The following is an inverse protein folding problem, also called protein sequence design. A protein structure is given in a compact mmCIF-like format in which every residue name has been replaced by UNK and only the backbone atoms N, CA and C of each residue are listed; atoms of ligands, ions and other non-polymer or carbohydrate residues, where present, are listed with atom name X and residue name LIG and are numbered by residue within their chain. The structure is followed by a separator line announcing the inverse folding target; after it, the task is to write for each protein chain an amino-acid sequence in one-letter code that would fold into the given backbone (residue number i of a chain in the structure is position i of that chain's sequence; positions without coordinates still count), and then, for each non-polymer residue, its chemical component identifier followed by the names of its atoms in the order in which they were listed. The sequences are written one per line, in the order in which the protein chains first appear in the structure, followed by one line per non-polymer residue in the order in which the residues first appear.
data_IF_827131600067
#
_entry.id   IF_827131600067
#
_cell.length_a   1.000
_cell.length_b   1.000
_cell.length_c   1.000
_cell.angle_alpha   90.00
_cell.angle_beta   90.00
_cell.angle_gamma   90.00
#
_symmetry.space_group_name_H-M   'P 1'
#
loop_
_entity.id
_entity.type
_entity.pdbx_description
1 polymer ?
#
# COMPACT_ATOMS: atom_id res chain seq x y z
N UNK A 1 2.08 15.96 3.96
CA UNK A 1 1.09 16.17 3.77
C UNK A 1 0.16 15.76 5.27
N UNK A 2 0.77 14.67 6.15
CA UNK A 2 -0.01 14.15 7.81
C UNK A 2 0.62 15.71 7.96
N UNK A 3 0.54 16.84 8.62
CA UNK A 3 1.28 17.79 8.79
C UNK A 3 -0.14 18.60 8.25
N UNK A 4 -0.46 18.73 6.83
CA UNK A 4 -1.32 19.34 6.11
C UNK A 4 -2.37 18.73 7.14
N UNK A 5 -2.97 17.77 7.39
CA UNK A 5 -3.75 17.11 8.29
C UNK A 5 -4.46 17.75 9.06
N UNK A 6 -3.34 17.98 9.82
CA UNK A 6 -3.25 18.12 11.55
C UNK A 6 -3.11 19.49 11.90
N UNK A 7 -2.98 20.13 10.33
CA UNK A 7 -3.22 21.38 10.64
C UNK A 7 -4.40 22.15 10.39
N UNK A 8 -5.44 21.27 9.57
CA UNK A 8 -6.26 21.34 8.81
C UNK A 8 -7.98 21.37 9.93
N UNK A 9 -7.36 20.44 11.05
CA UNK A 9 -8.56 19.69 12.36
C UNK A 9 -9.56 19.54 11.90
N UNK A 10 -10.91 20.17 12.14
CA UNK A 10 -11.94 19.79 12.26
C UNK A 10 -12.65 19.16 10.76
N UNK A 11 -11.89 20.38 9.35
CA UNK A 11 -12.02 19.86 8.35
C UNK A 11 -11.98 18.59 7.53
N UNK A 12 -10.68 18.22 8.23
CA UNK A 12 -10.67 16.95 7.76
C UNK A 12 -11.67 15.72 8.39
N UNK A 13 -12.01 15.91 9.50
CA UNK A 13 -12.84 15.14 9.97
C UNK A 13 -14.21 14.52 9.61
N UNK A 14 -14.34 15.21 8.30
CA UNK A 14 -15.41 15.01 7.48
C UNK A 14 -15.00 14.62 5.79
N UNK A 15 -13.83 14.65 5.62
CA UNK A 15 -13.09 14.03 4.72
C UNK A 15 -12.91 12.57 3.89
N UNK A 16 -13.38 12.27 2.99
CA UNK A 16 -12.85 10.43 2.33
C UNK A 16 -11.63 10.89 1.97
N UNK A 17 -10.65 9.96 2.52
CA UNK A 17 -9.31 10.08 2.05
C UNK A 17 -8.86 8.71 1.04
N UNK A 18 -8.56 8.74 -0.13
CA UNK A 18 -7.91 7.67 -0.62
C UNK A 18 -6.92 7.42 -0.64
N UNK A 19 -5.33 6.33 -0.11
CA UNK A 19 -4.20 6.51 -0.15
C UNK A 19 -3.77 4.84 0.13
N UNK A 20 -2.34 4.74 0.44
CA UNK A 20 -1.67 3.82 0.40
C UNK A 20 -1.75 3.51 1.70
N UNK A 21 -1.76 1.91 2.23
CA UNK A 21 -1.79 1.54 3.27
C UNK A 21 -1.14 2.34 4.13
N UNK A 22 0.12 2.66 3.93
CA UNK A 22 1.43 3.05 4.84
C UNK A 22 0.87 4.18 5.55
N UNK A 23 0.11 5.18 4.64
CA UNK A 23 -0.35 6.73 4.70
C UNK A 23 -1.49 6.10 5.89
N UNK A 24 -2.25 5.93 5.46
CA UNK A 24 -3.65 5.09 5.85
C UNK A 24 -3.01 4.91 7.66
N UNK A 25 -2.34 3.94 7.49
CA UNK A 25 -1.43 3.49 9.33
C UNK A 25 -1.02 5.28 9.71
N UNK A 26 -0.09 5.50 9.06
CA UNK A 26 0.06 7.10 9.44
C UNK A 26 -0.90 8.00 10.09
N UNK A 27 -2.20 8.54 9.83
CA UNK A 27 -3.21 8.65 9.51
C UNK A 27 -4.11 8.33 11.21
N UNK A 28 -3.68 6.97 10.92
CA UNK A 28 -4.74 6.35 12.24
C UNK A 28 -3.68 6.85 13.11
N UNK A 29 -2.30 6.38 13.59
CA UNK A 29 -1.50 6.27 14.21
C UNK A 29 -1.82 8.19 15.23
N UNK A 30 -2.12 9.28 14.22
CA UNK A 30 -1.93 10.44 14.23
C UNK A 30 -3.78 10.72 15.43
N UNK A 31 -4.21 9.85 15.46
CA UNK A 31 -5.55 9.86 15.72
C UNK A 31 -6.60 10.99 14.83
N UNK A 32 -6.24 10.93 13.73
CA UNK A 32 -7.35 11.79 12.80
C UNK A 32 -8.07 10.55 12.02
N UNK A 33 -8.23 9.31 12.17
CA UNK A 33 -9.47 8.62 11.61
C UNK A 33 -10.34 8.49 12.67
N UNK A 34 -11.59 8.02 12.03
CA UNK A 34 -13.03 7.73 12.52
C UNK A 34 -13.54 6.45 12.36
N UNK A 35 -13.93 5.81 13.24
CA UNK A 35 -14.43 4.24 12.65
C UNK A 35 -15.40 4.37 12.05
N UNK A 36 -15.57 3.28 11.04
CA UNK A 36 -16.71 2.72 10.11
C UNK A 36 -17.47 1.51 11.05
N UNK A 37 -18.76 1.75 10.25
CA UNK A 37 -19.31 0.39 10.04
C UNK A 37 -18.82 -0.46 9.53
N UNK A 38 -17.70 -1.44 9.80
CA UNK A 38 -17.62 -2.84 9.05
C UNK A 38 -18.42 -3.80 8.66
N UNK A 39 -19.62 -4.22 9.34
CA UNK A 39 -21.00 -4.69 8.72
C UNK A 39 -21.36 -4.15 7.58
N UNK A 40 -21.20 -3.21 7.13
CA UNK A 40 -21.13 -2.86 5.71
C UNK A 40 -20.70 -2.91 4.65
N UNK A 41 -19.44 -3.08 5.21
CA UNK A 41 -18.26 -3.41 3.76
C UNK A 41 -18.41 -5.23 4.02
N UNK A 42 -18.85 -5.73 5.15
CA UNK A 42 -18.20 -7.28 5.50
C UNK A 42 -18.42 -8.41 4.28
N UNK A 43 -19.61 -7.78 3.67
CA UNK A 43 -19.71 -8.77 2.31
C UNK A 43 -19.28 -8.12 0.85
N UNK A 44 -18.50 -7.40 0.92
CA UNK A 44 -17.78 -6.94 -0.39
C UNK A 44 -16.16 -6.99 -0.43
N UNK A 45 -15.51 -6.68 0.79
CA UNK A 45 -14.43 -6.90 1.21
C UNK A 45 -14.06 -7.46 1.93
N UNK A 46 -12.88 -8.53 1.79
CA UNK A 46 -12.40 -9.93 2.64
C UNK A 46 -11.55 -8.84 3.73
N UNK A 47 -11.86 -9.88 4.92
CA UNK A 47 -11.38 -9.66 6.10
C UNK A 47 -9.80 -8.57 6.40
N UNK A 48 -9.29 -9.93 5.43
CA UNK A 48 -7.82 -9.45 5.39
C UNK A 48 -7.43 -7.86 4.67
N UNK A 49 -8.30 -7.18 4.31
CA UNK A 49 -8.21 -5.71 3.64
C UNK A 49 -8.58 -4.80 4.55
N UNK A 50 -9.31 -5.08 6.05
CA UNK A 50 -9.82 -4.12 6.40
C UNK A 50 -8.84 -4.35 7.82
N UNK A 51 -8.81 -2.95 8.05
CA UNK A 51 -8.03 -2.37 9.63
C UNK A 51 -9.14 -3.09 10.45
N UNK A 52 -8.76 -4.09 11.21
CA UNK A 52 -9.51 -4.70 12.31
C UNK A 52 -10.03 -3.80 13.83
N UNK A 53 -9.65 -2.39 13.88
CA UNK A 53 -10.72 -1.17 14.34
C UNK A 53 -11.45 -0.55 13.37
N UNK A 54 -11.64 -1.11 12.64
CA UNK A 54 -12.36 -0.18 11.33
C UNK A 54 -12.35 1.12 10.50
N UNK A 55 -11.01 1.98 10.98
CA UNK A 55 -11.04 2.92 10.40
C UNK A 55 -10.92 3.48 9.28
N UNK A 56 -10.65 2.06 8.28
CA UNK A 56 -10.11 2.08 6.46
C UNK A 56 -10.32 0.99 6.42
N UNK A 57 -10.32 0.68 5.04
CA UNK A 57 -10.68 -0.41 4.09
C UNK A 57 -10.23 -0.45 3.01
N UNK A 58 -9.44 -1.43 2.23
CA UNK A 58 -8.24 -1.14 0.78
C UNK A 58 -9.24 -2.21 0.04
N UNK A 59 -10.38 -1.27 -1.08
CA UNK A 59 -10.93 -1.81 -1.86
C UNK A 59 -10.33 -2.67 -3.12
N UNK A 60 -9.34 -2.07 -3.66
CA UNK A 60 -8.18 -2.63 -4.60
C UNK A 60 -6.59 -2.73 -4.06
N UNK A 61 -6.22 -3.64 -4.24
CA UNK A 61 -5.29 -4.14 -4.26
C UNK A 61 -4.02 -4.06 -5.32
N UNK A 62 -2.61 -3.99 -5.23
CA UNK A 62 -2.01 -3.98 -6.35
C UNK A 62 -0.30 -4.56 -5.81
N UNK A 63 0.12 -5.17 -6.77
CA UNK A 63 1.20 -5.99 -7.11
C UNK A 63 2.55 -4.73 -6.83
N UNK A 64 3.80 -5.05 -6.47
CA UNK A 64 5.11 -4.16 -6.92
C UNK A 64 5.83 -5.51 -7.76
N UNK A 65 5.80 -5.46 -9.20
CA UNK A 65 5.97 -6.34 -9.90
C UNK A 65 7.71 -6.22 -10.14
N UNK A 66 8.36 -7.00 -10.41
CA UNK A 66 10.05 -6.98 -10.95
C UNK A 66 9.91 -6.99 -12.94
N UNK A 67 10.26 -6.09 -12.99
CA UNK A 67 10.25 -5.34 -14.59
C UNK A 67 11.44 -5.70 -15.13
N UNK A 68 12.11 -6.55 -16.04
CA UNK A 68 13.41 -6.90 -16.58
C UNK A 68 13.20 -6.96 -17.77
N UNK A 69 14.72 -6.38 -18.13
CA UNK A 69 15.23 -6.30 -19.94
C UNK A 69 14.60 -7.97 -20.51
N UNK A 70 13.99 -8.40 -21.69
CA UNK A 70 13.73 -9.28 -22.03
C UNK A 70 15.17 -9.90 -23.12
N UNK A 71 15.89 -8.97 -23.65
CA UNK A 71 17.23 -9.00 -23.95
C UNK A 71 18.26 -9.38 -23.18
N UNK A 72 17.82 -8.95 -22.15
CA UNK A 72 19.15 -9.11 -20.61
C UNK A 72 19.01 -9.84 -19.59
N UNK A 73 17.95 -10.23 -19.42
CA UNK A 73 16.98 -11.29 -18.51
C UNK A 73 16.70 -12.45 -19.09
N UNK A 74 17.18 -13.48 -18.45
CA UNK A 74 16.86 -14.95 -18.94
C UNK A 74 14.74 -15.10 -17.76
N UNK A 75 13.89 -15.65 -18.62
CA UNK A 75 13.06 -15.82 -18.03
C UNK A 75 13.08 -16.85 -16.59
N UNK A 76 12.07 -16.43 -15.52
CA UNK A 76 12.55 -17.04 -14.50
C UNK A 76 14.09 -16.66 -13.51
N UNK A 77 15.12 -16.21 -13.98
CA UNK A 77 16.26 -16.04 -13.44
C UNK A 77 16.26 -15.37 -12.32
N UNK A 78 15.25 -14.40 -11.99
CA UNK A 78 14.52 -13.51 -11.05
C UNK A 78 13.21 -14.28 -10.24
N UNK A 79 13.28 -15.47 -9.11
CA UNK A 79 12.24 -16.35 -8.25
C UNK A 79 11.92 -15.67 -7.51
N UNK A 80 12.45 -14.50 -6.33
CA UNK A 80 11.87 -13.79 -5.38
C UNK A 80 13.07 -12.23 -5.25
N UNK A 81 11.92 -11.87 -4.70
CA UNK A 81 12.77 -9.95 -4.24
C UNK A 81 14.16 -10.34 -3.79
N UNK A 82 14.40 -11.01 -2.87
CA UNK A 82 15.68 -11.04 -2.13
C UNK A 82 17.07 -11.51 -3.05
N UNK A 83 16.56 -12.05 -4.28
CA UNK A 83 17.45 -12.41 -5.40
C UNK A 83 17.85 -11.12 -6.11
N UNK A 84 17.39 -10.55 -6.09
CA UNK A 84 17.65 -9.00 -6.63
C UNK A 84 18.81 -8.39 -5.61
N UNK A 85 19.13 -8.76 -4.69
CA UNK A 85 20.37 -8.27 -3.90
C UNK A 85 21.80 -9.46 -4.11
N UNK A 86 21.97 -10.47 -4.85
CA UNK A 86 22.63 -11.36 -5.39
C UNK A 86 23.71 -10.60 -5.63
N UNK A 87 25.24 -10.52 -5.43
CA UNK A 87 26.10 -9.74 -5.37
C UNK A 87 26.64 -10.19 -6.84
N UNK A 88 25.98 -11.79 -7.24
CA UNK A 88 26.05 -11.69 -9.28
C UNK A 88 25.82 -11.07 -9.89
N UNK A 89 24.99 -10.07 -9.51
CA UNK A 89 24.63 -8.86 -10.89
C UNK A 89 23.27 -9.63 -11.53
N UNK A 90 22.24 -10.44 -11.10
CA UNK A 90 20.99 -10.52 -11.65
C UNK A 90 19.93 -9.41 -11.32
N UNK A 91 20.14 -8.37 -11.05
CA UNK A 91 19.68 -7.24 -10.58
C UNK A 91 19.99 -5.97 -11.29
N UNK A 92 21.28 -5.49 -11.87
CA UNK A 92 21.65 -4.60 -12.61
C UNK A 92 20.67 -3.84 -13.55
N UNK A 93 20.05 -4.24 -13.79
CA UNK A 93 19.16 -4.06 -15.53
C UNK A 93 17.96 -3.94 -14.68
N UNK A 94 17.08 -3.38 -13.46
CA UNK A 94 15.92 -3.39 -13.66
C UNK A 94 15.10 -2.09 -13.35
N UNK A 95 14.42 -1.99 -13.95
CA UNK A 95 13.84 -0.56 -13.67
C UNK A 95 12.40 -0.86 -12.84
N UNK A 96 12.42 -0.27 -11.43
CA UNK A 96 11.05 -0.15 -10.78
C UNK A 96 10.13 0.33 -11.24
N UNK A 97 9.00 -0.66 -11.39
CA UNK A 97 7.52 0.32 -12.17
C UNK A 97 6.94 0.46 -10.92
N UNK A 98 6.15 1.59 -10.38
CA UNK A 98 5.89 1.96 -9.04
C UNK A 98 4.27 2.44 -9.11
#
# INVERSE_FOLDING_TARGET
MLEKLESEGETVRRSRLYRRYGRLSDIQKAGLTQSVNRNRFAADIPDKYMEPKGPWFGPTTRARIIAASKDRVEPGAITTYEGLTDPNGKGGDLHTVG
#
